data_IF_749445974049
#
_entry.id   IF_749445974049
#
_cell.length_a   1.000
_cell.length_b   1.000
_cell.length_c   1.000
_cell.angle_alpha   90.00
_cell.angle_beta   90.00
_cell.angle_gamma   90.00
#
_symmetry.space_group_name_H-M   'P 1'
#
loop_
_entity.id
_entity.type
_entity.pdbx_description
1 polymer ?
#
# COMPACT_ATOMS: atom_id res chain seq x y z
N UNK A 1 23.04 12.72 3.07
CA UNK A 1 22.01 11.92 4.10
C UNK A 1 22.27 10.79 4.13
N UNK A 2 22.75 10.12 5.50
CA UNK A 2 23.46 8.91 5.84
C UNK A 2 22.50 7.69 6.04
N UNK A 3 23.00 6.38 5.40
CA UNK A 3 22.25 5.50 5.67
C UNK A 3 22.48 5.04 7.00
N UNK A 4 21.22 5.13 7.97
CA UNK A 4 21.71 4.53 9.48
C UNK A 4 21.89 3.53 9.46
N UNK A 5 22.98 3.17 9.61
CA UNK A 5 22.80 1.34 10.03
C UNK A 5 22.05 1.73 11.19
N UNK A 6 21.27 0.19 11.26
CA UNK A 6 20.71 -0.04 12.36
C UNK A 6 20.95 -1.55 12.89
N UNK A 7 20.48 -2.65 13.72
CA UNK A 7 20.90 -3.84 14.00
C UNK A 7 21.32 -4.50 13.51
N UNK A 8 22.29 -4.98 13.34
CA UNK A 8 22.76 -5.99 11.82
C UNK A 8 23.30 -5.82 10.73
N UNK A 9 23.24 -4.34 10.06
CA UNK A 9 24.28 -3.76 9.43
C UNK A 9 22.97 -3.63 8.24
N UNK A 10 21.89 -3.59 8.46
CA UNK A 10 20.80 -3.60 7.79
C UNK A 10 20.38 -2.11 7.67
N UNK A 11 19.72 -1.63 6.27
CA UNK A 11 19.34 -0.10 6.59
C UNK A 11 18.02 0.18 7.52
N UNK A 12 18.02 1.68 8.00
CA UNK A 12 17.13 1.93 9.02
C UNK A 12 15.73 1.79 7.91
N UNK A 13 15.66 2.48 6.82
CA UNK A 13 14.54 1.98 5.69
C UNK A 13 13.79 0.30 6.08
N UNK A 14 14.40 -0.72 6.04
CA UNK A 14 14.08 -2.01 6.05
C UNK A 14 13.37 -2.07 7.70
N UNK A 15 14.09 -1.66 8.73
CA UNK A 15 13.45 -1.61 9.65
C UNK A 15 12.23 -0.84 10.09
N UNK A 16 11.95 0.40 9.58
CA UNK A 16 11.02 0.70 9.22
C UNK A 16 9.83 0.47 8.26
N UNK A 17 10.07 0.08 7.30
CA UNK A 17 9.27 -0.94 6.86
C UNK A 17 8.92 -2.62 7.33
N UNK A 18 9.41 -3.08 8.25
CA UNK A 18 8.95 -3.88 8.95
C UNK A 18 8.32 -3.46 10.18
N UNK A 19 8.11 -2.53 10.93
CA UNK A 19 7.23 -1.95 11.50
C UNK A 19 6.04 -1.68 11.22
N UNK A 20 6.00 -1.08 9.56
CA UNK A 20 4.94 -0.55 8.93
C UNK A 20 4.05 -1.86 8.64
N UNK A 21 4.72 -2.89 8.18
CA UNK A 21 4.30 -3.92 8.02
C UNK A 21 3.41 -4.96 8.90
N UNK A 22 4.36 -4.69 10.44
CA UNK A 22 3.76 -5.59 11.78
C UNK A 22 2.14 -4.74 11.76
N UNK A 23 2.32 -3.35 11.52
CA UNK A 23 1.11 -2.48 11.95
C UNK A 23 -0.11 -3.39 11.09
N UNK A 24 0.16 -2.89 9.50
CA UNK A 24 -0.60 -3.44 8.20
C UNK A 24 -1.16 -4.82 8.52
N UNK A 25 -0.27 -5.58 9.31
CA UNK A 25 -0.68 -7.28 9.70
C UNK A 25 -1.98 -7.39 10.70
N UNK A 26 -1.49 -6.20 12.08
CA UNK A 26 -2.37 -6.40 12.93
C UNK A 26 -3.56 -5.90 12.20
N UNK A 27 -4.09 -4.98 11.39
CA UNK A 27 -5.06 -4.67 11.08
C UNK A 27 -5.97 -4.88 9.60
N UNK A 28 -4.72 -6.09 9.14
CA UNK A 28 -5.63 -6.75 8.18
C UNK A 28 -6.39 -7.85 8.96
N UNK A 29 -5.60 -8.43 10.12
CA UNK A 29 -6.84 -9.11 11.15
C UNK A 29 -8.15 -8.58 11.47
N UNK A 30 -7.55 -7.27 12.25
CA UNK A 30 -8.82 -6.85 12.25
C UNK A 30 -10.11 -6.96 10.79
N UNK A 31 -9.67 -6.36 9.61
CA UNK A 31 -10.42 -6.45 8.41
C UNK A 31 -10.97 -7.96 8.50
N UNK A 32 -10.16 -9.00 8.35
CA UNK A 32 -10.67 -10.55 8.15
C UNK A 32 -12.03 -10.52 9.34
N UNK A 33 -12.37 -9.95 10.21
CA UNK A 33 -13.03 -10.36 11.08
C UNK A 33 -14.65 -9.68 10.93
N UNK A 34 -14.39 -8.31 9.76
CA UNK A 34 -15.22 -7.45 9.41
C UNK A 34 -16.65 -8.53 7.88
N UNK A 35 -17.14 -8.30 7.41
CA UNK A 35 -17.69 -8.44 6.67
C UNK A 35 -18.30 -7.57 5.42
N UNK A 36 -17.42 -6.58 5.60
CA UNK A 36 -17.12 -5.56 4.42
C UNK A 36 -16.07 -4.43 4.74
N UNK A 37 -14.97 -4.48 3.32
CA UNK A 37 -13.89 -3.81 3.53
C UNK A 37 -14.17 -2.58 2.41
N UNK A 38 -14.03 -1.90 3.04
CA UNK A 38 -13.98 -0.24 2.36
C UNK A 38 -12.48 0.36 1.31
N UNK A 39 -12.91 1.25 0.49
CA UNK A 39 -11.73 2.12 0.02
C UNK A 39 -10.88 2.28 1.36
N UNK A 40 -11.49 3.22 1.59
CA UNK A 40 -10.86 3.40 3.12
C UNK A 40 -9.59 2.62 4.14
N UNK A 41 -10.25 1.53 3.84
CA UNK A 41 -9.36 0.39 4.85
C UNK A 41 -8.11 -0.15 3.74
N UNK A 42 -8.33 -0.10 2.37
CA UNK A 42 -7.53 -0.38 1.46
C UNK A 42 -6.32 1.15 1.62
N UNK A 43 -6.78 2.03 1.60
CA UNK A 43 -5.85 3.04 1.48
C UNK A 43 -4.84 3.00 3.05
N UNK A 44 -5.93 3.28 4.26
CA UNK A 44 -5.14 2.84 5.31
C UNK A 44 -4.50 1.62 5.40
N UNK A 45 -4.62 0.36 5.00
CA UNK A 45 -3.73 -0.54 5.28
C UNK A 45 -2.47 0.14 4.12
N UNK A 46 -2.29 0.82 3.29
CA UNK A 46 -1.34 1.13 2.17
C UNK A 46 -0.36 2.15 2.90
N UNK A 47 -1.21 2.80 3.94
CA UNK A 47 -0.48 3.93 4.75
C UNK A 47 0.33 2.87 5.88
N UNK A 48 0.04 1.88 6.32
CA UNK A 48 0.36 1.07 7.63
C UNK A 48 1.95 0.56 7.11
N UNK A 49 1.38 -0.01 5.86
CA UNK A 49 3.13 -0.39 5.15
C UNK A 49 3.91 0.27 4.97
N UNK A 50 3.62 1.84 4.34
CA UNK A 50 4.41 2.59 3.80
C UNK A 50 4.62 4.11 4.26
N UNK A 51 3.49 4.28 5.25
CA UNK A 51 3.81 5.29 5.97
C UNK A 51 5.70 5.44 7.05
N UNK A 52 5.91 4.65 7.39
CA UNK A 52 7.01 4.76 7.90
C UNK A 52 8.30 5.22 7.00
N UNK A 53 8.22 5.10 5.83
CA UNK A 53 9.44 5.05 4.38
C UNK A 53 8.86 6.37 3.64
N UNK A 54 7.72 6.14 3.51
CA UNK A 54 7.07 7.54 2.16
C UNK A 54 6.69 8.50 3.14
N UNK A 55 6.04 8.50 4.02
CA UNK A 55 5.74 9.84 4.58
C UNK A 55 4.26 9.65 4.27
N UNK A 56 3.97 11.17 3.84
CA UNK A 56 2.80 11.77 3.86
C UNK A 56 1.96 11.25 2.25
N UNK A 57 2.57 10.04 1.42
CA UNK A 57 2.02 9.58 0.34
C UNK A 57 1.68 8.43 0.65
N UNK A 58 1.99 7.91 1.48
CA UNK A 58 1.01 6.80 2.15
C UNK A 58 -0.01 6.87 2.19
N UNK A 59 -0.99 5.75 1.78
CA UNK A 59 -2.47 5.50 1.78
C UNK A 59 -3.31 6.61 0.60
N UNK A 60 -2.10 7.31 -0.40
CA UNK A 60 -2.96 8.04 -1.65
C UNK A 60 -3.08 7.34 -2.43
N UNK A 61 -3.52 7.18 -3.73
CA UNK A 61 -3.55 6.40 -4.91
C UNK A 61 -2.32 7.27 -5.65
N UNK A 62 -1.43 6.78 -6.89
CA UNK A 62 -0.98 7.51 -7.45
C UNK A 62 -1.43 8.42 -8.40
N UNK A 63 -0.65 9.44 -8.47
CA UNK A 63 -0.54 10.54 -9.17
C UNK A 63 0.18 10.27 -10.87
N UNK A 64 0.53 9.36 -11.22
CA UNK A 64 1.40 9.23 -12.64
C UNK A 64 1.14 8.06 -12.42
N UNK A 65 1.00 7.94 -14.03
CA UNK A 65 1.03 6.46 -14.52
C UNK A 65 2.74 5.70 -14.47
N UNK A 66 2.99 4.31 -13.94
CA UNK A 66 4.14 3.52 -13.18
C UNK A 66 4.05 2.44 -14.40
N UNK A 67 5.47 1.75 -14.74
CA UNK A 67 5.62 0.67 -15.63
C UNK A 67 6.08 -0.35 -14.17
N UNK A 68 5.67 -1.23 -14.06
CA UNK A 68 6.24 -2.57 -13.15
C UNK A 68 7.54 -3.25 -14.20
N UNK A 69 8.39 -3.48 -13.85
CA UNK A 69 9.51 -2.98 -14.44
C UNK A 69 9.73 -4.55 -14.82
N UNK A 70 9.64 -5.62 -15.70
CA UNK A 70 10.10 -6.82 -16.05
C UNK A 70 8.80 -7.65 -16.31
N UNK A 71 7.39 -6.84 -16.36
CA UNK A 71 5.92 -7.19 -16.34
C UNK A 71 5.67 -7.25 -17.77
N UNK A 72 4.97 -8.50 -18.65
CA UNK A 72 4.46 -8.27 -20.39
C UNK A 72 3.19 -7.41 -20.06
N UNK A 73 2.58 -7.10 -18.40
CA UNK A 73 1.25 -6.73 -18.58
C UNK A 73 1.00 -5.50 -18.06
N UNK A 74 1.86 -4.10 -18.12
CA UNK A 74 2.55 -3.31 -17.94
C UNK A 74 0.77 -2.15 -19.30
N UNK A 75 0.60 -3.43 -19.96
CA UNK A 75 -1.00 -2.65 -20.92
C UNK A 75 -2.06 -2.55 -20.03
N UNK A 76 -2.18 -3.55 -18.95
CA UNK A 76 -3.37 -4.07 -18.30
C UNK A 76 -3.26 -3.17 -17.12
N UNK A 77 -2.55 -1.98 -16.95
CA UNK A 77 -2.55 -1.07 -15.97
C UNK A 77 -3.65 -0.09 -15.66
N UNK A 78 -4.08 0.27 -15.16
CA UNK A 78 -4.83 1.42 -15.15
C UNK A 78 -4.20 2.92 -15.11
N UNK A 79 -4.92 3.76 -15.58
CA UNK A 79 -4.15 5.01 -16.12
C UNK A 79 -4.38 5.41 -14.42
N UNK A 80 -3.23 6.78 -14.17
CA UNK A 80 -3.41 7.00 -13.07
C UNK A 80 -4.87 7.75 -12.32
N UNK A 81 -5.17 8.35 -13.58
CA UNK A 81 -6.79 8.94 -12.97
C UNK A 81 -7.84 8.37 -12.96
N UNK A 82 -7.40 6.52 -13.53
CA UNK A 82 -8.60 6.40 -13.19
C UNK A 82 -8.49 5.29 -11.73
N UNK A 83 -7.59 5.01 -11.66
CA UNK A 83 -7.54 4.41 -10.07
C UNK A 83 -8.21 4.67 -9.21
N UNK A 84 -9.17 5.67 -8.89
CA UNK A 84 -9.49 5.88 -7.95
C UNK A 84 -11.26 5.11 -8.53
N UNK A 85 -11.91 5.03 -9.89
CA UNK A 85 -12.96 4.69 -10.23
C UNK A 85 -12.87 3.53 -10.48
N UNK A 86 -11.80 2.73 -10.69
CA UNK A 86 -11.59 0.95 -10.82
C UNK A 86 -11.50 0.48 -9.08
N UNK A 87 -10.83 1.43 -8.30
CA UNK A 87 -10.83 0.50 -6.75
C UNK A 87 -12.59 0.79 -6.22
N UNK A 88 -13.21 2.07 -6.95
CA UNK A 88 -14.26 1.94 -6.33
C UNK A 88 -15.45 0.39 -7.09
N UNK A 89 -14.75 0.82 -8.02
CA UNK A 89 -15.86 -1.12 -8.96
C UNK A 89 -14.88 -2.20 -8.36
N UNK A 90 -13.70 -2.02 -8.02
CA UNK A 90 -13.64 -3.54 -6.80
C UNK A 90 -14.19 -3.90 -5.59
N UNK A 91 -14.06 -2.10 -4.90
CA UNK A 91 -14.78 -2.67 -3.64
C UNK A 91 -16.12 -3.64 -3.88
N UNK A 92 -16.96 -2.68 -4.29
CA UNK A 92 -18.06 -2.88 -4.86
C UNK A 92 -18.51 -4.28 -5.02
N UNK A 93 -17.39 -4.87 -5.97
CA UNK A 93 -17.35 -6.13 -6.00
C UNK A 93 -16.75 -7.32 -4.96
N UNK A 94 -16.31 -6.47 -3.83
CA UNK A 94 -15.75 -6.78 -2.43
C UNK A 94 -16.95 -7.34 -1.39
N UNK A 95 -18.12 -7.11 -1.86
CA UNK A 95 -19.41 -6.92 -1.15
C UNK A 95 -20.28 -7.85 -1.84
N UNK A 96 -20.31 -8.59 -2.60
CA UNK A 96 -21.33 -8.99 -3.71
C UNK A 96 -20.83 -10.77 -3.10
#
# INVERSE_FOLDING_TARGET
MGIGITIGGKALRDHLDAIGHARAFDFMWELAQRLEITESDIKKLHKFCFQPSEGEMAGHYRKVNVVITGSQYNDRLSACESVPDDMRKLVGALQA
#
